data_IF_606072540760
#
_entry.id   IF_606072540760
#
_cell.length_a   1.000
_cell.length_b   1.000
_cell.length_c   1.000
_cell.angle_alpha   90.00
_cell.angle_beta   90.00
_cell.angle_gamma   90.00
#
_symmetry.space_group_name_H-M   'P 1'
#
loop_
_entity.id
_entity.type
_entity.pdbx_description
1 polymer ?
#
# COMPACT_ATOMS: atom_id res chain seq x y z
N UNK A 1 36.87 -24.32 8.41
CA UNK A 1 37.59 -23.72 7.62
C UNK A 1 37.25 -23.97 5.89
N UNK A 2 36.97 -22.59 5.45
CA UNK A 2 36.17 -23.11 3.79
C UNK A 2 35.07 -22.00 4.26
N UNK A 3 35.05 -20.93 4.70
CA UNK A 3 34.37 -19.60 4.16
C UNK A 3 33.84 -19.96 2.78
N UNK A 4 32.55 -20.82 1.96
CA UNK A 4 31.71 -20.52 0.72
C UNK A 4 31.78 -19.30 0.84
N UNK A 5 32.76 -17.99 0.34
CA UNK A 5 32.14 -16.77 -0.20
C UNK A 5 31.09 -16.76 -1.34
N UNK A 6 30.12 -16.39 -0.90
CA UNK A 6 28.77 -16.53 -1.65
C UNK A 6 29.33 -15.36 -2.67
N UNK A 7 29.85 -15.68 -3.76
CA UNK A 7 30.53 -14.02 -4.96
C UNK A 7 28.83 -14.13 -6.09
N UNK A 8 28.66 -13.03 -5.85
CA UNK A 8 26.81 -12.69 -6.64
C UNK A 8 26.02 -13.40 -5.73
N UNK A 9 24.52 -13.77 -6.58
CA UNK A 9 23.15 -14.04 -6.38
C UNK A 9 23.14 -15.69 -5.99
N UNK A 10 22.42 -15.57 -4.65
CA UNK A 10 22.34 -16.64 -4.34
C UNK A 10 20.74 -17.77 -4.73
N UNK A 11 19.91 -18.19 -4.74
CA UNK A 11 19.20 -18.66 -5.08
C UNK A 11 18.84 -20.04 -4.82
N UNK A 12 18.07 -20.47 -3.31
CA UNK A 12 17.62 -21.60 -3.00
C UNK A 12 16.00 -21.53 -2.73
N UNK A 13 15.50 -20.61 -3.58
CA UNK A 13 14.24 -20.68 -3.06
C UNK A 13 13.14 -22.21 -4.18
N UNK A 14 12.18 -22.62 -3.18
CA UNK A 14 11.21 -23.54 -3.64
C UNK A 14 11.95 -24.56 -3.52
N UNK A 15 12.88 -24.76 -2.34
CA UNK A 15 13.32 -26.31 -2.13
C UNK A 15 12.94 -27.30 -1.09
N UNK A 16 12.28 -26.56 -0.45
CA UNK A 16 11.40 -27.17 0.71
C UNK A 16 12.30 -27.15 2.07
N UNK A 17 13.28 -26.29 2.41
CA UNK A 17 14.10 -26.18 3.35
C UNK A 17 13.10 -25.85 4.23
N UNK A 18 13.82 -26.70 5.38
CA UNK A 18 13.44 -25.90 6.66
C UNK A 18 14.49 -25.22 7.65
N UNK A 19 15.81 -25.00 7.49
CA UNK A 19 16.99 -23.84 8.10
C UNK A 19 17.32 -23.83 7.08
N UNK A 20 18.17 -22.63 6.97
CA UNK A 20 19.47 -21.76 6.52
C UNK A 20 21.03 -22.04 6.82
N UNK A 21 20.92 -23.10 7.67
CA UNK A 21 22.22 -24.00 8.37
C UNK A 21 23.62 -24.07 7.10
N UNK A 22 24.45 -23.82 7.37
CA UNK A 22 25.71 -24.12 6.30
C UNK A 22 25.58 -23.07 5.23
N UNK A 23 24.48 -21.69 4.74
CA UNK A 23 24.79 -20.76 4.30
C UNK A 23 26.24 -20.03 4.22
N UNK A 24 26.50 -19.33 3.39
CA UNK A 24 27.46 -18.76 3.18
C UNK A 24 27.67 -17.53 4.26
N UNK A 25 28.84 -17.03 5.42
CA UNK A 25 28.50 -16.22 6.64
C UNK A 25 28.10 -14.70 5.52
N UNK A 26 28.79 -14.26 4.24
CA UNK A 26 28.21 -13.52 3.96
C UNK A 26 28.09 -13.56 1.86
N UNK A 27 26.91 -13.15 1.31
CA UNK A 27 26.70 -13.47 -0.07
C UNK A 27 27.03 -11.53 -0.68
N UNK A 28 27.86 -11.86 -1.91
CA UNK A 28 28.16 -10.34 -2.16
C UNK A 28 27.23 -10.22 -3.34
N UNK A 29 25.77 -10.43 -3.03
CA UNK A 29 24.76 -10.53 -4.52
C UNK A 29 23.65 -10.05 -3.23
N UNK A 30 22.26 -11.18 -3.70
CA UNK A 30 20.88 -11.07 -3.34
C UNK A 30 21.09 -12.27 -2.80
N UNK A 31 19.98 -12.76 -1.96
CA UNK A 31 19.64 -13.79 -1.44
C UNK A 31 18.56 -14.05 -1.77
N UNK A 32 18.15 -15.45 -2.36
CA UNK A 32 16.53 -15.42 -2.33
C UNK A 32 16.32 -16.52 -1.59
N UNK A 33 15.67 -17.51 -0.39
CA UNK A 33 15.28 -17.67 0.05
C UNK A 33 13.73 -18.01 0.31
N UNK A 34 12.44 -17.86 -0.48
CA UNK A 34 11.41 -17.62 -1.16
C UNK A 34 11.06 -19.04 -1.00
N UNK A 35 9.51 -19.26 -0.94
CA UNK A 35 8.70 -20.15 -1.33
C UNK A 35 9.26 -21.56 -0.24
N UNK A 36 9.90 -21.60 0.83
CA UNK A 36 10.34 -22.64 1.24
C UNK A 36 9.33 -22.64 2.43
N UNK A 37 10.40 -23.46 3.46
CA UNK A 37 9.37 -23.79 4.76
C UNK A 37 10.05 -23.29 6.21
N UNK A 38 10.76 -22.55 6.49
CA UNK A 38 11.52 -21.63 6.90
C UNK A 38 10.70 -21.12 8.47
N UNK A 39 10.78 -21.25 9.23
CA UNK A 39 10.13 -20.67 10.65
C UNK A 39 11.04 -19.75 11.24
N UNK A 40 12.53 -19.21 11.01
CA UNK A 40 13.32 -18.48 11.67
C UNK A 40 14.44 -18.19 10.34
N UNK A 41 14.94 -17.20 10.56
CA UNK A 41 15.72 -16.86 9.67
C UNK A 41 17.21 -16.96 10.05
N UNK A 42 17.46 -18.26 11.50
CA UNK A 42 18.89 -18.02 11.96
C UNK A 42 19.63 -18.88 11.01
N UNK A 43 21.34 -18.23 10.77
CA UNK A 43 21.92 -18.51 9.56
C UNK A 43 21.91 -17.79 8.13
N UNK A 44 20.93 -17.02 8.27
CA UNK A 44 20.91 -16.37 7.06
C UNK A 44 22.36 -15.40 7.31
N UNK A 45 22.88 -15.51 5.70
CA UNK A 45 23.82 -14.68 5.00
C UNK A 45 23.67 -13.03 5.92
N UNK A 46 24.68 -12.34 5.80
CA UNK A 46 24.67 -10.93 5.25
C UNK A 46 24.83 -10.97 4.21
N UNK A 47 24.18 -9.90 3.66
CA UNK A 47 24.14 -10.00 1.87
C UNK A 47 24.48 -7.82 1.45
N UNK A 48 24.60 -8.11 0.34
CA UNK A 48 24.74 -6.95 0.08
C UNK A 48 23.66 -6.04 -0.94
N UNK A 49 23.26 -7.14 -1.92
CA UNK A 49 21.77 -6.97 -2.69
C UNK A 49 20.63 -6.63 -1.87
N UNK A 50 19.44 -7.84 -2.35
CA UNK A 50 18.16 -7.70 -1.85
C UNK A 50 18.14 -9.26 -1.07
N UNK A 51 17.31 -9.27 -0.39
CA UNK A 51 17.18 -10.15 0.90
C UNK A 51 15.83 -10.39 0.76
N UNK A 52 15.37 -11.83 -0.16
CA UNK A 52 13.57 -12.25 -0.23
C UNK A 52 13.40 -13.29 0.72
N UNK A 53 12.59 -13.50 1.92
CA UNK A 53 12.30 -15.15 2.48
C UNK A 53 10.87 -14.70 2.44
N UNK A 54 10.28 -14.31 1.59
CA UNK A 54 8.83 -14.42 1.36
C UNK A 54 7.96 -15.68 1.13
N UNK A 55 6.47 -16.17 1.51
CA UNK A 55 5.93 -17.49 1.07
C UNK A 55 6.84 -18.57 2.41
N UNK A 56 7.15 -18.54 3.55
CA UNK A 56 7.54 -19.21 4.54
C UNK A 56 6.57 -19.20 5.16
N UNK A 57 7.32 -19.93 6.54
CA UNK A 57 6.29 -19.95 7.85
C UNK A 57 7.43 -18.67 9.45
N UNK A 58 7.65 -18.18 8.99
CA UNK A 58 8.50 -17.30 9.56
C UNK A 58 7.38 -16.69 10.43
N UNK A 59 8.32 -16.20 11.95
CA UNK A 59 7.62 -16.12 12.95
C UNK A 59 7.81 -14.69 13.41
N UNK A 60 9.27 -14.47 13.15
CA UNK A 60 10.35 -13.67 13.95
C UNK A 60 11.05 -13.34 12.55
N UNK A 61 11.53 -11.95 12.20
CA UNK A 61 12.40 -11.58 11.80
C UNK A 61 14.29 -11.67 12.43
N UNK A 62 14.47 -11.93 13.51
CA UNK A 62 15.78 -12.87 14.43
C UNK A 62 16.47 -13.26 13.89
N UNK A 63 17.37 -13.15 13.24
CA UNK A 63 18.73 -14.33 12.49
C UNK A 63 18.82 -13.26 11.16
N UNK A 64 18.09 -12.81 10.65
CA UNK A 64 17.69 -11.92 9.22
C UNK A 64 19.11 -10.66 9.20
N UNK A 65 19.04 -10.51 7.91
CA UNK A 65 20.17 -9.24 7.85
C UNK A 65 19.73 -7.85 8.46
N UNK A 66 20.86 -7.62 8.85
CA UNK A 66 20.53 -5.86 9.66
C UNK A 66 20.55 -4.87 8.89
N UNK A 67 21.04 -4.70 7.80
CA UNK A 67 21.30 -4.36 6.71
C UNK A 67 21.12 -4.44 5.26
N UNK A 68 20.08 -3.63 4.44
CA UNK A 68 19.97 -3.96 3.07
C UNK A 68 19.98 -2.83 2.25
N UNK A 69 20.52 -3.68 1.32
CA UNK A 69 21.08 -2.32 0.12
C UNK A 69 20.07 -2.28 -0.64
N UNK A 70 19.99 -3.48 -1.38
CA UNK A 70 18.25 -3.74 -2.06
C UNK A 70 17.23 -3.29 -1.54
N UNK A 71 15.89 -4.61 -1.98
CA UNK A 71 14.76 -4.91 -1.62
C UNK A 71 15.00 -5.67 0.13
N UNK A 72 14.09 -5.44 1.10
CA UNK A 72 13.84 -6.20 2.18
C UNK A 72 12.39 -6.97 2.00
N UNK A 73 12.20 -8.42 1.03
CA UNK A 73 11.12 -8.92 1.15
C UNK A 73 10.74 -10.36 2.13
N UNK A 74 9.70 -9.93 2.61
CA UNK A 74 9.23 -10.60 3.97
C UNK A 74 7.83 -11.26 3.91
N UNK A 75 7.03 -10.92 2.89
CA UNK A 75 6.06 -11.52 2.43
C UNK A 75 5.17 -12.19 2.55
N UNK A 76 3.97 -12.86 3.03
CA UNK A 76 3.11 -14.07 2.90
C UNK A 76 4.37 -15.14 4.06
N UNK A 77 3.93 -14.70 5.24
CA UNK A 77 4.57 -15.39 6.57
C UNK A 77 3.68 -15.42 7.41
N UNK A 78 4.27 -15.37 8.54
CA UNK A 78 3.52 -15.65 10.18
C UNK A 78 4.13 -14.42 11.02
N UNK A 79 4.59 -13.59 10.66
CA UNK A 79 5.15 -12.34 11.72
C UNK A 79 4.08 -11.70 12.34
N UNK A 80 3.98 -11.22 13.58
CA UNK A 80 3.25 -10.82 14.12
C UNK A 80 3.75 -9.25 14.87
N UNK A 81 5.11 -9.19 14.78
CA UNK A 81 6.27 -7.22 15.03
C UNK A 81 7.40 -7.60 13.56
N UNK A 82 7.80 -6.92 13.32
CA UNK A 82 8.87 -6.50 12.26
C UNK A 82 9.86 -6.28 13.21
N UNK A 83 10.37 -6.88 14.33
CA UNK A 83 11.55 -6.63 15.03
C UNK A 83 12.58 -7.78 14.81
N UNK A 84 13.64 -7.29 14.99
CA UNK A 84 14.35 -7.89 14.50
C UNK A 84 14.61 -8.03 12.88
N UNK A 85 14.36 -7.31 12.25
CA UNK A 85 14.49 -6.98 10.89
C UNK A 85 15.17 -5.79 10.52
N UNK A 86 15.85 -5.44 9.15
CA UNK A 86 16.55 -4.51 9.13
C UNK A 86 16.07 -3.53 9.47
N UNK A 87 17.41 -2.49 10.12
CA UNK A 87 16.55 -1.01 10.28
C UNK A 87 17.08 -0.12 9.26
N UNK A 88 17.91 -0.36 8.36
CA UNK A 88 17.86 0.49 7.04
C UNK A 88 17.98 -0.64 5.75
N UNK A 89 17.26 -0.21 4.83
CA UNK A 89 16.82 -0.65 3.82
C UNK A 89 16.81 0.58 2.37
N UNK A 90 17.28 0.05 1.20
CA UNK A 90 17.34 1.18 0.50
C UNK A 90 16.41 1.31 -0.62
N UNK A 91 15.96 0.29 -0.85
CA UNK A 91 14.83 -0.09 -2.03
C UNK A 91 13.81 -0.60 -1.06
N UNK A 92 12.87 -0.87 -1.44
CA UNK A 92 11.62 -1.55 -1.04
C UNK A 92 11.43 -2.47 -0.22
N UNK A 93 10.56 -2.60 1.06
CA UNK A 93 9.94 -3.16 2.01
C UNK A 93 8.76 -3.71 1.89
N UNK A 94 8.99 -4.73 1.33
CA UNK A 94 7.48 -6.22 1.21
C UNK A 94 7.49 -6.83 2.89
N UNK A 95 6.26 -6.85 2.77
CA UNK A 95 5.78 -7.13 4.44
C UNK A 95 3.98 -7.74 4.42
N UNK A 96 3.92 -7.88 3.08
CA UNK A 96 1.97 -7.52 3.00
C UNK A 96 1.85 -9.46 3.40
N UNK A 97 0.52 -9.62 4.03
CA UNK A 97 0.20 -11.04 3.87
C UNK A 97 0.95 -12.06 4.65
N UNK A 98 0.96 -11.25 6.27
CA UNK A 98 1.47 -11.51 7.43
C UNK A 98 0.11 -11.02 8.82
N UNK A 99 1.04 -11.29 9.94
CA UNK A 99 -0.16 -10.94 10.88
C UNK A 99 0.15 -9.84 11.75
N UNK A 100 1.00 -8.76 11.40
CA UNK A 100 1.30 -7.56 11.74
C UNK A 100 -0.18 -6.97 12.62
N UNK A 101 0.20 -6.57 13.79
CA UNK A 101 -0.88 -5.76 14.49
C UNK A 101 -0.52 -4.31 14.52
N UNK A 102 0.83 -4.20 14.16
CA UNK A 102 1.54 -2.59 14.36
C UNK A 102 2.39 -2.84 13.71
N UNK A 103 3.21 -1.52 13.00
CA UNK A 103 4.65 -1.52 11.99
C UNK A 103 5.84 -1.19 13.26
N UNK A 104 5.82 -1.54 14.24
CA UNK A 104 6.99 -1.73 15.32
C UNK A 104 7.84 -2.75 14.89
N UNK A 105 8.72 -2.05 14.64
CA UNK A 105 10.05 -2.40 14.22
C UNK A 105 10.57 -2.29 12.62
N UNK A 106 9.77 -1.47 11.85
CA UNK A 106 9.67 -1.62 10.43
C UNK A 106 11.14 -0.34 10.59
N UNK A 107 11.61 -0.27 9.27
CA UNK A 107 12.67 0.97 9.19
C UNK A 107 11.91 1.83 9.00
N UNK A 108 12.50 3.27 9.69
CA UNK A 108 12.15 4.66 9.40
C UNK A 108 12.52 5.31 8.32
N UNK A 109 13.17 5.46 7.45
CA UNK A 109 13.03 5.47 5.96
C UNK A 109 13.00 4.45 4.83
N UNK A 110 11.98 4.87 3.64
CA UNK A 110 11.81 3.43 2.95
C UNK A 110 11.96 4.14 1.27
N UNK A 111 13.01 4.84 0.54
CA UNK A 111 13.31 5.29 -0.22
C UNK A 111 11.84 4.95 -1.74
N UNK A 112 12.37 3.80 -1.75
CA UNK A 112 10.95 2.96 -2.65
C UNK A 112 9.65 2.59 -2.11
N UNK A 113 9.33 1.58 -1.90
CA UNK A 113 7.31 0.86 -1.68
C UNK A 113 7.73 0.03 -0.66
N UNK A 114 6.83 0.92 0.56
CA UNK A 114 6.39 0.23 1.79
C UNK A 114 5.26 0.05 1.35
N UNK A 115 4.97 -1.76 1.42
CA UNK A 115 3.95 -2.44 1.30
C UNK A 115 3.41 -3.27 2.80
N UNK A 116 2.73 -2.79 3.34
CA UNK A 116 2.08 -3.55 4.80
C UNK A 116 0.25 -4.29 4.93
N UNK A 117 0.22 -3.90 3.19
CA UNK A 117 -0.80 -4.60 2.91
C UNK A 117 -1.58 -6.22 3.13
N UNK A 118 -2.88 -6.57 3.32
CA UNK A 118 -2.97 -8.01 4.14
C UNK A 118 -2.74 -8.08 5.18
N UNK A 119 -2.66 -7.53 6.06
CA UNK A 119 -2.30 -7.89 7.90
C UNK A 119 -3.63 -7.49 8.35
N UNK A 120 -3.55 -7.32 9.93
CA UNK A 120 -4.15 -6.83 11.20
C UNK A 120 -3.87 -5.81 11.66
N UNK A 121 -3.46 -4.43 11.11
CA UNK A 121 -2.85 -3.43 11.38
C UNK A 121 -4.27 -2.49 11.73
N UNK A 122 -4.29 -1.94 13.40
CA UNK A 122 -5.04 -1.33 13.75
C UNK A 122 -5.00 0.24 13.67
N UNK A 123 -3.32 0.24 13.57
CA UNK A 123 -2.70 1.53 13.44
C UNK A 123 -1.72 1.90 12.45
N UNK A 124 -1.20 2.44 12.07
CA UNK A 124 0.52 2.65 11.40
C UNK A 124 0.64 3.17 11.91
N UNK A 125 1.02 3.35 13.18
CA UNK A 125 2.35 3.66 14.06
C UNK A 125 3.15 2.55 14.37
N UNK A 126 4.21 3.12 14.19
CA UNK A 126 5.67 1.87 14.07
C UNK A 126 6.28 2.10 12.57
N UNK A 127 5.42 2.46 11.65
CA UNK A 127 6.14 2.75 10.43
C UNK A 127 7.02 3.67 9.88
N UNK A 128 7.04 3.54 8.57
CA UNK A 128 8.29 4.56 8.17
C UNK A 128 7.99 5.78 7.78
N UNK A 129 8.26 7.40 8.49
CA UNK A 129 8.24 8.59 8.10
C UNK A 129 8.00 8.85 6.83
N UNK A 130 9.03 8.44 5.84
CA UNK A 130 9.20 8.89 4.43
C UNK A 130 8.98 8.10 4.01
N UNK A 131 8.74 7.60 2.37
CA UNK A 131 8.44 6.46 1.60
C UNK A 131 8.01 7.03 0.29
N UNK A 132 8.71 6.24 -0.89
CA UNK A 132 8.34 6.66 -2.43
C UNK A 132 6.71 6.46 -2.35
N UNK A 133 6.45 4.98 -2.32
CA UNK A 133 4.98 4.47 -2.36
C UNK A 133 4.47 3.78 -1.18
N UNK A 134 3.21 3.90 -1.03
CA UNK A 134 2.88 3.08 0.46
C UNK A 134 1.78 2.75 0.45
N UNK A 135 1.62 1.33 0.28
CA UNK A 135 0.48 0.14 0.64
C UNK A 135 0.07 -0.14 1.99
N UNK A 136 -1.22 -0.41 2.74
CA UNK A 136 -1.38 -0.30 3.68
C UNK A 136 -3.16 -1.10 3.48
N UNK A 137 -2.98 -1.29 2.42
CA UNK A 137 -4.47 -1.62 1.86
C UNK A 137 -5.29 -3.17 2.55
N UNK A 138 -6.16 -3.67 2.56
CA UNK A 138 -6.69 -5.04 3.11
C UNK A 138 -6.07 -5.47 5.10
N UNK A 139 -6.81 -4.04 5.62
CA UNK A 139 -6.31 -4.20 7.32
C UNK A 139 -7.66 -3.71 7.65
N UNK A 140 -7.28 -3.62 9.25
CA UNK A 140 -8.41 -3.00 10.48
C UNK A 140 -8.53 -1.36 10.51
N UNK A 141 -7.75 -0.74 9.74
CA UNK A 141 -7.45 0.74 10.04
C UNK A 141 -8.98 1.65 10.30
N UNK A 142 -8.89 2.03 11.09
CA UNK A 142 -10.08 3.10 11.05
C UNK A 142 -9.65 4.59 10.90
N UNK A 143 -8.67 4.77 11.26
CA UNK A 143 -8.12 6.24 10.33
C UNK A 143 -6.40 5.92 10.15
N UNK A 144 -6.26 7.18 9.76
CA UNK A 144 -5.16 6.49 9.01
C UNK A 144 -3.52 7.42 9.85
N UNK A 145 -4.25 7.83 10.80
CA UNK A 145 -3.14 8.17 11.99
C UNK A 145 -1.34 7.18 12.00
N UNK A 146 -0.65 7.87 11.93
CA UNK A 146 0.83 7.15 11.95
C UNK A 146 1.15 7.07 10.86
N UNK A 147 0.70 7.57 9.27
CA UNK A 147 0.64 7.10 7.95
C UNK A 147 2.48 8.23 7.74
N UNK A 148 2.55 8.02 6.58
CA UNK A 148 4.10 8.56 6.24
C UNK A 148 3.65 10.30 6.27
N UNK A 149 4.52 10.98 6.43
CA UNK A 149 4.50 12.75 6.17
C UNK A 149 4.74 12.89 5.12
N UNK A 150 5.33 11.90 4.32
CA UNK A 150 5.74 12.09 3.06
C UNK A 150 5.76 11.07 2.17
N UNK A 151 4.91 11.35 1.14
CA UNK A 151 4.62 10.30 0.01
C UNK A 151 5.12 10.82 -1.46
N UNK A 152 5.95 10.27 -2.28
CA UNK A 152 6.43 10.98 -3.39
C UNK A 152 5.67 10.50 -4.37
N UNK A 153 4.97 9.08 -4.02
CA UNK A 153 4.18 8.18 -5.63
C UNK A 153 2.74 8.18 -5.15
N UNK A 154 2.23 6.46 -5.02
CA UNK A 154 1.13 6.15 -4.68
C UNK A 154 0.51 5.77 -3.33
N UNK A 155 -0.59 6.27 -2.64
CA UNK A 155 -0.68 5.92 -1.70
C UNK A 155 -2.06 5.20 -1.47
N UNK A 156 -2.04 3.48 -1.74
CA UNK A 156 -2.93 2.79 -1.00
C UNK A 156 -3.61 2.43 -0.14
N UNK A 157 -4.76 2.85 0.47
CA UNK A 157 -5.59 2.64 1.98
C UNK A 157 -6.55 2.14 2.15
N UNK A 158 -7.12 1.57 0.16
CA UNK A 158 -8.39 0.12 0.37
C UNK A 158 -8.73 -0.81 1.11
N UNK A 159 -9.67 -1.34 0.78
CA UNK A 159 -10.04 -2.41 1.76
C UNK A 159 -9.66 -2.27 4.00
N UNK A 160 -10.43 -1.52 4.32
CA UNK A 160 -9.81 -1.15 5.22
C UNK A 160 -11.32 -0.97 6.04
N UNK A 161 -11.34 -0.06 7.48
CA UNK A 161 -12.53 0.08 8.48
C UNK A 161 -12.58 1.78 8.33
N UNK A 162 -11.85 2.67 7.33
CA UNK A 162 -12.05 3.57 7.47
C UNK A 162 -13.20 4.58 7.80
N UNK A 163 -13.38 5.53 8.99
CA UNK A 163 -14.57 6.26 8.63
C UNK A 163 -13.93 8.01 8.34
N UNK A 164 -12.65 8.24 8.58
CA UNK A 164 -12.29 9.33 7.89
C UNK A 164 -11.31 9.05 7.63
N UNK A 165 -10.73 10.00 6.66
CA UNK A 165 -9.19 10.05 5.99
C UNK A 165 -8.61 10.69 7.16
N UNK A 166 -8.66 10.71 8.05
CA UNK A 166 -7.41 11.21 9.34
C UNK A 166 -6.40 10.42 9.58
N UNK A 167 -5.24 11.57 8.68
CA UNK A 167 -3.63 11.18 8.94
C UNK A 167 -3.47 10.30 7.44
N UNK A 168 -4.56 10.91 6.59
CA UNK A 168 -3.67 10.39 5.08
C UNK A 168 -2.70 11.84 4.95
N UNK A 169 -1.98 11.55 3.97
CA UNK A 169 -0.94 12.47 3.50
C UNK A 169 -1.35 13.54 2.57
N UNK A 170 -1.35 14.61 2.97
CA UNK A 170 -1.94 16.09 2.88
C UNK A 170 -1.58 16.02 0.66
N UNK A 171 -0.12 15.88 0.23
CA UNK A 171 0.17 15.99 -1.06
C UNK A 171 0.41 14.24 -1.63
N UNK A 172 0.13 13.87 -2.89
CA UNK A 172 0.10 12.52 -3.36
C UNK A 172 0.65 12.60 -4.93
N UNK A 173 1.81 12.48 -5.16
CA UNK A 173 2.27 12.49 -6.06
C UNK A 173 2.02 11.61 -7.42
N UNK A 174 1.10 10.61 -6.96
CA UNK A 174 0.77 9.32 -8.25
C UNK A 174 -0.45 9.23 -7.28
N UNK A 175 -1.20 7.80 -7.70
CA UNK A 175 -2.49 7.34 -7.15
C UNK A 175 -2.54 7.23 -5.70
N UNK A 176 -4.14 7.96 -5.93
CA UNK A 176 -4.44 7.67 -4.36
C UNK A 176 -5.97 6.75 -4.06
N UNK A 177 -5.78 6.06 -3.28
CA UNK A 177 -6.64 4.84 -3.24
C UNK A 177 -7.52 4.95 -1.73
N UNK A 178 -8.74 5.43 -1.49
CA UNK A 178 -9.26 4.87 0.25
C UNK A 178 -10.33 3.79 -0.73
N UNK A 179 -10.25 3.21 -1.91
CA UNK A 179 -11.91 2.66 -1.95
C UNK A 179 -11.69 1.31 -0.79
N UNK A 180 -13.56 0.59 -0.91
CA UNK A 180 -13.74 -0.37 -0.30
C UNK A 180 -13.29 -0.09 1.25
N UNK A 181 -14.18 1.06 1.98
CA UNK A 181 -13.93 1.77 3.46
C UNK A 181 -15.63 2.15 3.68
N UNK A 182 -15.37 2.54 4.68
CA UNK A 182 -16.37 2.89 5.30
C UNK A 182 -17.11 4.98 5.66
N UNK A 183 -16.50 5.44 4.47
CA UNK A 183 -16.43 6.66 4.04
C UNK A 183 -17.46 7.73 4.22
N UNK A 184 -18.36 8.35 4.91
CA UNK A 184 -19.47 9.04 4.70
C UNK A 184 -19.25 10.44 4.03
N UNK A 185 -17.87 10.66 3.98
CA UNK A 185 -17.12 12.13 2.62
C UNK A 185 -15.68 11.75 3.19
N UNK A 186 -15.11 13.00 1.95
CA UNK A 186 -13.77 12.87 1.72
C UNK A 186 -13.01 13.86 2.82
N UNK A 187 -13.76 14.41 3.83
CA UNK A 187 -12.88 15.32 5.16
C UNK A 187 -11.17 14.36 5.58
N UNK A 188 -10.58 15.58 5.67
CA UNK A 188 -9.28 15.14 5.95
C UNK A 188 -8.07 14.30 4.79
N UNK A 189 -8.83 13.98 4.00
CA UNK A 189 -8.10 13.35 2.43
C UNK A 189 -7.03 14.47 2.11
N UNK A 190 -6.49 14.01 0.91
CA UNK A 190 -5.06 14.62 0.53
C UNK A 190 -6.01 16.21 -0.49
N UNK A 191 -4.56 17.24 -0.47
CA UNK A 191 -5.56 18.60 -1.07
C UNK A 191 -5.40 18.26 -2.41
N UNK A 192 -4.03 17.84 -2.92
CA UNK A 192 -3.78 17.59 -4.30
C UNK A 192 -3.39 15.89 -4.57
N UNK A 193 -3.94 15.47 -5.95
CA UNK A 193 -3.58 13.93 -6.24
C UNK A 193 -3.32 14.07 -7.58
N UNK A 194 -1.77 14.26 -8.22
CA UNK A 194 -1.56 14.37 -9.43
C UNK A 194 -1.56 12.63 -10.13
N UNK A 195 -2.36 11.76 -9.53
CA UNK A 195 -2.71 10.47 -10.54
C UNK A 195 -4.36 10.14 -10.40
N UNK A 196 -4.65 8.84 -9.97
CA UNK A 196 -5.75 9.05 -10.23
C UNK A 196 -6.12 8.96 -8.87
N UNK A 197 -7.71 8.70 -8.74
CA UNK A 197 -8.16 8.93 -7.21
C UNK A 197 -9.72 7.95 -7.28
N UNK A 198 -9.42 7.04 -6.45
CA UNK A 198 -10.54 6.21 -6.17
C UNK A 198 -11.14 6.03 -4.93
N UNK A 199 -12.19 6.43 -4.42
CA UNK A 199 -12.90 6.45 -3.41
C UNK A 199 -13.91 5.75 -3.88
N UNK A 200 -14.57 4.30 -4.64
CA UNK A 200 -15.24 3.78 -4.83
C UNK A 200 -15.89 2.82 -3.31
N UNK A 201 -16.62 2.33 -3.20
CA UNK A 201 -17.35 1.19 -2.48
C UNK A 201 -17.41 1.73 -1.17
N UNK A 202 -17.74 2.98 -1.01
CA UNK A 202 -17.58 3.83 0.34
C UNK A 202 -19.39 3.95 0.72
N UNK A 203 -19.48 5.23 1.37
CA UNK A 203 -20.61 5.32 1.88
C UNK A 203 -21.26 6.57 1.56
N UNK A 204 -20.43 7.14 0.99
CA UNK A 204 -20.41 8.69 0.01
C UNK A 204 -21.62 8.90 -0.58
N UNK A 205 -22.49 10.05 0.51
CA UNK A 205 -23.73 10.54 -0.11
C UNK A 205 -23.55 11.75 -1.52
N UNK A 206 -21.86 12.02 -1.11
CA UNK A 206 -22.04 13.21 -2.02
C UNK A 206 -19.97 13.19 -2.24
N UNK A 207 -19.57 14.17 -2.97
CA UNK A 207 -18.27 14.27 -3.49
C UNK A 207 -17.89 16.17 -2.02
N UNK A 208 -18.51 15.89 -0.77
CA UNK A 208 -17.64 17.09 -0.35
C UNK A 208 -16.77 16.83 0.23
N UNK A 209 -15.93 17.92 0.60
CA UNK A 209 -14.29 17.45 1.19
C UNK A 209 -13.55 16.55 -0.41
N UNK A 210 -13.89 16.92 -1.73
CA UNK A 210 -12.74 16.32 -2.20
C UNK A 210 -12.32 17.33 -2.61
N UNK A 211 -10.67 16.56 -3.08
CA UNK A 211 -9.25 17.27 -3.46
C UNK A 211 -9.69 18.52 -4.35
N UNK A 212 -8.83 19.58 -3.96
CA UNK A 212 -8.87 20.90 -4.55
C UNK A 212 -8.58 20.29 -6.37
N UNK A 213 -7.67 19.40 -6.37
CA UNK A 213 -6.86 19.16 -7.67
C UNK A 213 -6.56 17.75 -7.54
N UNK A 214 -7.32 16.88 -8.73
CA UNK A 214 -6.74 15.74 -9.00
C UNK A 214 -6.76 15.64 -10.94
N UNK A 215 -5.32 15.42 -10.70
CA UNK A 215 -5.06 15.59 -12.40
C UNK A 215 -5.77 13.95 -13.24
N UNK A 216 -5.56 12.75 -12.65
CA UNK A 216 -5.81 11.34 -13.49
C UNK A 216 -7.46 11.35 -13.13
N UNK A 217 -8.16 9.82 -13.22
CA UNK A 217 -9.41 9.91 -13.69
C UNK A 217 -10.00 9.56 -11.76
N UNK A 218 -11.41 9.76 -11.62
CA UNK A 218 -11.78 9.85 -10.91
C UNK A 218 -13.15 8.28 -10.75
N UNK A 219 -12.48 7.76 -9.80
CA UNK A 219 -13.52 6.38 -9.63
C UNK A 219 -14.36 6.43 -7.94
N UNK A 220 -15.39 6.58 -8.00
CA UNK A 220 -16.46 7.00 -6.97
C UNK A 220 -17.63 5.71 -7.19
N UNK A 221 -17.37 4.95 -8.05
CA UNK A 221 -18.30 3.85 -8.04
C UNK A 221 -18.63 2.67 -6.82
N UNK A 222 -19.80 2.45 -6.73
CA UNK A 222 -20.46 1.31 -5.33
C UNK A 222 -20.47 2.32 -4.12
N UNK A 223 -20.64 3.66 -4.31
CA UNK A 223 -21.23 4.28 -3.09
C UNK A 223 -22.64 4.77 -3.21
N UNK A 224 -23.50 5.25 -2.09
CA UNK A 224 -24.67 5.00 -2.10
C UNK A 224 -25.07 7.08 -2.69
N UNK A 225 -24.34 7.42 -3.31
CA UNK A 225 -24.44 9.03 -3.75
C UNK A 225 -25.97 9.37 -4.08
N UNK A 226 -26.50 10.12 -3.68
CA UNK A 226 -27.79 10.24 -4.31
C UNK A 226 -27.82 11.24 -5.36
N UNK A 227 -28.03 10.39 -6.57
CA UNK A 227 -28.18 11.06 -8.05
C UNK A 227 -28.08 12.54 -7.91
N UNK A 228 -27.23 13.40 -8.91
CA UNK A 228 -27.29 14.90 -8.89
C UNK A 228 -28.80 15.13 -9.29
N UNK A 229 -29.37 16.00 -7.80
CA UNK A 229 -31.00 15.70 -7.79
C UNK A 229 -31.05 17.33 -8.80
N UNK A 230 -31.00 17.10 -9.93
CA UNK A 230 -31.47 18.06 -11.14
C UNK A 230 -32.97 17.81 -10.61
N UNK A 231 -33.29 19.48 -9.88
CA UNK A 231 -34.84 19.65 -10.34
C UNK A 231 -35.34 19.84 -11.48
N UNK A 232 -35.20 18.81 -12.03
CA UNK A 232 -36.05 19.03 -14.09
C UNK A 232 -36.45 17.69 -14.02
N UNK A 233 -37.86 17.98 -15.11
CA UNK A 233 -38.60 16.74 -14.91
C UNK A 233 -37.83 15.72 -16.15
N UNK A 234 -37.32 14.71 -15.78
CA UNK A 234 -36.86 13.53 -16.78
C UNK A 234 -36.42 12.21 -15.40
N UNK A 235 -37.10 11.52 -15.11
CA UNK A 235 -36.61 10.02 -14.61
C UNK A 235 -36.13 9.39 -15.45
N UNK A 236 -35.24 9.18 -15.84
CA UNK A 236 -34.02 8.21 -16.62
C UNK A 236 -32.58 8.60 -16.50
N UNK A 237 -32.06 8.99 -15.80
CA UNK A 237 -30.35 9.43 -16.00
C UNK A 237 -29.51 8.98 -14.94
N UNK A 238 -29.13 7.96 -15.54
CA UNK A 238 -27.79 7.40 -14.37
C UNK A 238 -26.65 8.24 -15.26
N UNK A 239 -26.46 8.96 -14.10
CA UNK A 239 -25.27 10.01 -13.94
C UNK A 239 -24.12 9.97 -13.43
N UNK A 240 -23.38 10.04 -13.87
CA UNK A 240 -21.49 9.88 -13.53
C UNK A 240 -20.98 11.16 -13.14
N UNK A 241 -20.66 11.39 -12.26
CA UNK A 241 -19.69 12.89 -11.85
C UNK A 241 -18.17 12.51 -12.08
N UNK A 242 -18.08 13.22 -13.47
CA UNK A 242 -16.33 13.32 -14.04
C UNK A 242 -15.62 14.46 -13.73
N UNK A 243 -14.58 14.45 -13.21
CA UNK A 243 -13.64 15.05 -13.39
C UNK A 243 -13.00 15.80 -14.14
N UNK A 244 -12.79 16.32 -15.07
CA UNK A 244 -11.76 16.77 -15.88
C UNK A 244 -11.05 18.01 -16.08
N UNK A 245 -9.61 18.44 -16.06
CA UNK A 245 -8.98 19.78 -15.65
C UNK A 245 -9.38 20.20 -14.86
N UNK A 246 -9.41 19.97 -13.13
CA UNK A 246 -9.95 20.59 -12.16
C UNK A 246 -10.88 21.61 -12.03
N UNK A 247 -12.20 21.07 -12.81
CA UNK A 247 -13.43 21.89 -12.41
C UNK A 247 -13.98 20.01 -12.75
N UNK A 248 -15.43 20.10 -11.45
CA UNK A 248 -16.07 19.39 -11.40
C UNK A 248 -17.62 19.54 -12.05
N UNK A 249 -17.66 18.57 -13.16
CA UNK A 249 -18.74 18.31 -14.03
C UNK A 249 -19.60 17.52 -13.35
N UNK A 250 -21.22 17.23 -13.61
CA UNK A 250 -22.08 16.04 -14.06
C UNK A 250 -21.98 15.91 -15.43
N UNK A 251 -21.77 14.36 -15.57
CA UNK A 251 -21.97 13.70 -16.73
C UNK A 251 -23.13 12.97 -17.10
N UNK A 252 -24.23 12.93 -17.90
CA UNK A 252 -25.56 12.48 -17.73
C UNK A 252 -25.56 12.00 -18.87
N UNK A 253 -26.21 10.66 -19.59
CA UNK A 253 -26.33 9.86 -20.99
C UNK A 253 -27.86 10.26 -21.12
N UNK A 254 -27.78 10.78 -22.43
CA UNK A 254 -29.33 10.82 -22.51
C UNK A 254 -29.77 9.37 -23.51
N UNK A 255 -30.57 8.95 -23.39
CA UNK A 255 -31.34 8.12 -24.10
C UNK A 255 -31.70 8.24 -25.21
N UNK A 256 -31.14 7.55 -26.11
CA UNK A 256 -31.44 7.99 -27.83
C UNK A 256 -30.67 9.01 -29.16
N UNK A 257 -29.10 9.04 -27.95
CA UNK A 257 -28.02 9.18 -29.28
C UNK A 257 -26.65 8.87 -28.85
N UNK A 258 -25.49 8.20 -29.45
CA UNK A 258 -24.16 7.48 -29.71
C UNK A 258 -23.29 8.87 -28.65
N UNK A 259 -23.58 9.92 -28.78
CA UNK A 259 -22.60 11.16 -28.53
C UNK A 259 -23.16 12.11 -26.95
N UNK A 260 -22.12 11.90 -25.83
CA UNK A 260 -22.00 13.01 -24.62
C UNK A 260 -21.73 13.95 -25.27
N UNK A 261 -22.49 15.03 -24.26
CA UNK A 261 -22.37 16.44 -24.30
C UNK A 261 -22.19 17.16 -22.73
N UNK A 262 -21.28 17.85 -22.20
CA UNK A 262 -20.99 18.09 -21.27
C UNK A 262 -21.87 19.47 -20.66
N UNK A 263 -22.81 19.12 -19.47
CA UNK A 263 -23.31 20.67 -19.42
C UNK A 263 -22.57 21.67 -18.34
N UNK A 264 -22.99 22.20 -18.49
CA UNK A 264 -21.91 23.54 -17.41
C UNK A 264 -23.18 24.09 -16.34
N UNK A 265 -22.50 24.27 -15.16
CA UNK A 265 -22.92 25.28 -14.59
C UNK A 265 -21.89 24.96 -13.37
#
# INVERSE_FOLDING_TARGET
MGTLDGTGDIDCSNRGLTSLEGCPEIVEGSFNCSGNRLTTLEGAPRITGSFDCSGNEIVSLEGGPEKVNGDFNCSSNQLSCLKGGPSKVKGDFLCSGNRLISLLGAPKKVKGYFDCSDNQLVSLYGGPIETGAFNCSGNRLRSLLGAPDEVHAGFDCSSNLLVSLDGAPEFVNGDFSCANNLLENLAHGPVEVSGNFNCSGNRLMNLKRFPKRVEGELDCSGNPILACDVTGPESDRNCIRVVHGGTVRCCCRKTDSSQLEALSS
#
